data_IF_688528027113
#
_entry.id   IF_688528027113
#
_cell.length_a   1.000
_cell.length_b   1.000
_cell.length_c   1.000
_cell.angle_alpha   90.00
_cell.angle_beta   90.00
_cell.angle_gamma   90.00
#
_symmetry.space_group_name_H-M   'P 1'
#
loop_
_entity.id
_entity.type
_entity.pdbx_description
1 polymer ?
#
# COMPACT_ATOMS: atom_id res chain seq x y z
N UNK A 1 -39.87 -65.37 -69.06
CA UNK A 1 -38.38 -65.16 -69.18
C UNK A 1 -39.17 -63.26 -68.80
N UNK A 2 -38.52 -63.45 -67.24
CA UNK A 2 -39.11 -62.19 -66.30
C UNK A 2 -38.07 -61.46 -66.16
N UNK A 3 -37.72 -60.65 -66.74
CA UNK A 3 -36.34 -59.51 -66.12
C UNK A 3 -37.43 -58.57 -65.04
N UNK A 4 -36.61 -58.63 -63.88
CA UNK A 4 -36.90 -58.00 -62.66
C UNK A 4 -36.13 -56.80 -62.44
N UNK A 5 -36.96 -55.51 -62.62
CA UNK A 5 -35.92 -54.45 -62.22
C UNK A 5 -35.51 -54.40 -60.66
N UNK A 6 -34.60 -54.32 -60.07
CA UNK A 6 -34.42 -53.37 -58.73
C UNK A 6 -33.94 -51.64 -59.15
N UNK A 7 -34.98 -51.35 -58.82
CA UNK A 7 -34.28 -49.86 -58.39
C UNK A 7 -34.03 -49.67 -56.75
N UNK A 8 -32.66 -49.26 -56.70
CA UNK A 8 -32.14 -48.77 -55.48
C UNK A 8 -32.41 -47.35 -55.14
N UNK A 9 -32.81 -47.21 -54.13
CA UNK A 9 -33.10 -45.25 -53.51
C UNK A 9 -31.68 -45.34 -52.81
N UNK A 10 -31.50 -44.10 -53.14
CA UNK A 10 -30.49 -43.72 -52.55
C UNK A 10 -30.67 -42.59 -51.79
N UNK A 11 -30.04 -43.07 -50.32
CA UNK A 11 -30.68 -41.93 -49.17
C UNK A 11 -29.51 -41.04 -48.98
N UNK A 12 -29.74 -39.70 -49.57
CA UNK A 12 -28.58 -38.92 -49.24
C UNK A 12 -29.24 -37.98 -47.86
N UNK A 13 -28.01 -38.64 -46.93
CA UNK A 13 -28.31 -37.72 -45.64
C UNK A 13 -27.93 -36.41 -45.95
N UNK A 14 -28.14 -35.65 -45.57
CA UNK A 14 -27.83 -34.34 -45.35
C UNK A 14 -27.92 -34.04 -43.86
N UNK A 15 -26.24 -34.26 -43.75
CA UNK A 15 -25.31 -33.70 -42.59
C UNK A 15 -25.96 -32.15 -42.01
N UNK A 16 -26.33 -31.65 -41.60
CA UNK A 16 -26.39 -29.92 -40.91
C UNK A 16 -25.22 -30.07 -40.25
N UNK A 17 -23.93 -29.40 -40.87
CA UNK A 17 -23.16 -28.31 -39.90
C UNK A 17 -23.75 -27.52 -39.33
N UNK A 18 -24.26 -27.84 -37.44
CA UNK A 18 -24.08 -27.16 -36.80
C UNK A 18 -23.31 -25.90 -36.60
N UNK A 19 -23.28 -24.76 -36.70
CA UNK A 19 -21.77 -23.94 -36.68
C UNK A 19 -21.63 -24.10 -35.30
N UNK A 20 -20.10 -24.39 -34.80
CA UNK A 20 -19.56 -24.81 -33.67
C UNK A 20 -18.83 -23.21 -33.31
N UNK A 21 -19.98 -22.87 -32.52
CA UNK A 21 -19.51 -20.69 -32.18
C UNK A 21 -17.87 -21.28 -31.50
N UNK A 22 -16.64 -20.50 -31.62
CA UNK A 22 -15.49 -20.84 -31.68
C UNK A 22 -16.11 -20.50 -29.65
N UNK A 23 -15.19 -21.05 -28.80
CA UNK A 23 -15.38 -21.52 -27.54
C UNK A 23 -14.62 -20.17 -27.18
N UNK A 24 -14.72 -18.96 -26.88
CA UNK A 24 -13.76 -17.96 -26.92
C UNK A 24 -13.46 -18.37 -25.20
N UNK A 25 -11.80 -18.53 -25.33
CA UNK A 25 -11.18 -18.59 -23.75
C UNK A 25 -11.54 -17.22 -22.55
N UNK A 26 -12.37 -17.39 -21.63
CA UNK A 26 -13.15 -16.83 -21.04
C UNK A 26 -11.37 -15.82 -20.88
N UNK A 27 -12.18 -14.49 -21.11
CA UNK A 27 -10.91 -13.67 -20.39
C UNK A 27 -10.36 -13.56 -19.08
N UNK A 28 -9.08 -13.42 -18.55
CA UNK A 28 -8.45 -13.38 -17.03
C UNK A 28 -7.98 -12.48 -16.54
N UNK A 29 -8.28 -11.50 -15.99
CA UNK A 29 -7.31 -10.42 -14.97
C UNK A 29 -7.09 -11.43 -13.91
N UNK A 30 -5.99 -10.91 -14.28
CA UNK A 30 -4.79 -11.13 -12.75
C UNK A 30 -4.35 -9.83 -11.73
N UNK A 31 -4.84 -9.81 -10.61
CA UNK A 31 -4.86 -8.37 -9.61
C UNK A 31 -3.41 -9.43 -8.80
N UNK A 32 -2.28 -8.09 -8.45
CA UNK A 32 -1.61 -8.26 -7.42
C UNK A 32 -1.60 -7.21 -6.31
N UNK A 33 -2.34 -7.64 -5.24
CA UNK A 33 -2.92 -6.69 -4.18
C UNK A 33 -2.78 -6.39 -2.86
N UNK A 34 -2.83 -5.92 -1.78
CA UNK A 34 -3.35 -5.60 -0.59
C UNK A 34 -4.46 -6.19 -0.61
N UNK A 35 -4.59 -7.21 1.19
CA UNK A 35 -5.76 -7.80 1.37
C UNK A 35 -6.99 -6.68 1.59
N UNK A 36 -8.07 -6.33 0.87
CA UNK A 36 -9.32 -5.38 1.67
C UNK A 36 -9.29 -4.38 0.12
N UNK A 37 -8.56 -4.56 -0.82
CA UNK A 37 -8.75 -4.04 -2.01
C UNK A 37 -9.42 -4.79 -3.12
N UNK A 38 -9.46 -6.39 -3.20
CA UNK A 38 -10.07 -6.61 -4.06
C UNK A 38 -11.05 -7.81 -3.39
N UNK A 39 -11.78 -7.61 -2.11
CA UNK A 39 -12.72 -8.25 -1.57
C UNK A 39 -13.45 -9.45 -2.97
N UNK A 40 -13.47 -10.40 -2.08
CA UNK A 40 -14.44 -11.71 -3.06
C UNK A 40 -15.46 -10.94 -3.91
N UNK A 41 -16.88 -10.08 -3.34
CA UNK A 41 -17.83 -9.80 -3.82
C UNK A 41 -18.09 -8.84 -4.67
N UNK A 42 -16.80 -7.79 -4.61
CA UNK A 42 -16.38 -6.38 -5.45
C UNK A 42 -15.82 -7.14 -6.77
N UNK A 43 -15.16 -8.92 -6.53
CA UNK A 43 -14.33 -9.52 -7.72
C UNK A 43 -15.59 -9.62 -8.64
N UNK A 44 -16.56 -10.30 -7.64
CA UNK A 44 -17.63 -11.11 -8.04
C UNK A 44 -19.00 -10.24 -9.00
N UNK A 45 -18.50 -9.10 -8.49
CA UNK A 45 -19.49 -7.79 -9.18
C UNK A 45 -18.85 -7.33 -10.53
N UNK A 46 -17.39 -7.59 -10.69
CA UNK A 46 -16.52 -7.17 -11.70
C UNK A 46 -16.63 -8.27 -12.71
N UNK A 47 -16.46 -9.19 -11.97
CA UNK A 47 -16.27 -10.47 -13.08
C UNK A 47 -18.04 -10.87 -13.87
N UNK A 48 -18.69 -10.76 -13.13
CA UNK A 48 -20.52 -10.53 -13.75
C UNK A 48 -20.35 -9.42 -15.06
N UNK A 49 -20.19 -8.48 -14.25
CA UNK A 49 -20.18 -6.97 -15.11
C UNK A 49 -19.56 -7.43 -16.43
N UNK A 50 -17.94 -7.53 -16.52
CA UNK A 50 -17.21 -7.88 -18.13
C UNK A 50 -17.43 -8.74 -18.35
N UNK A 51 -17.65 -10.20 -17.85
CA UNK A 51 -17.48 -11.18 -18.69
C UNK A 51 -16.49 -12.25 -18.20
N UNK A 52 -15.82 -11.97 -17.59
CA UNK A 52 -14.57 -12.42 -17.34
C UNK A 52 -14.24 -12.96 -16.03
N UNK A 53 -13.08 -13.65 -16.11
CA UNK A 53 -12.26 -14.36 -14.90
C UNK A 53 -11.69 -13.44 -14.28
N UNK A 54 -11.36 -13.23 -12.90
CA UNK A 54 -10.43 -12.92 -12.64
C UNK A 54 -9.72 -13.79 -11.31
N UNK A 55 -8.61 -13.50 -11.28
CA UNK A 55 -7.86 -14.12 -10.04
C UNK A 55 -7.09 -13.04 -9.54
N UNK A 56 -6.89 -13.19 -8.04
CA UNK A 56 -6.51 -12.11 -7.03
C UNK A 56 -5.03 -12.59 -6.33
N UNK A 57 -4.22 -12.54 -6.23
CA UNK A 57 -3.08 -12.40 -5.61
C UNK A 57 -2.78 -11.74 -4.29
N UNK A 58 -3.23 -12.08 -3.52
CA UNK A 58 -2.59 -11.35 -2.26
C UNK A 58 -0.89 -10.79 -1.45
N UNK A 59 -0.80 -9.75 -0.98
CA UNK A 59 0.58 -9.71 -0.76
C UNK A 59 0.48 -9.18 1.07
N UNK A 60 1.84 -9.27 1.83
CA UNK A 60 1.71 -8.66 2.99
C UNK A 60 2.64 -7.70 3.13
N UNK A 61 3.88 -8.08 2.36
CA UNK A 61 5.09 -6.77 1.95
C UNK A 61 5.34 -6.47 1.25
N UNK A 62 5.85 -5.15 0.96
CA UNK A 62 6.39 -4.19 -0.60
C UNK A 62 7.58 -5.37 -0.85
N UNK A 63 8.27 -6.17 -0.13
CA UNK A 63 9.13 -6.68 -0.23
C UNK A 63 8.73 -7.77 -1.71
N UNK A 64 7.73 -8.67 -0.84
CA UNK A 64 6.65 -9.50 -1.72
C UNK A 64 6.54 -9.19 -2.90
N UNK A 65 5.90 -7.96 -2.80
CA UNK A 65 5.74 -7.10 -4.39
C UNK A 65 6.62 -6.97 -5.05
N UNK A 66 7.72 -6.52 -4.72
CA UNK A 66 8.75 -6.52 -5.65
C UNK A 66 9.25 -7.91 -6.26
N UNK A 67 9.22 -8.58 -5.26
CA UNK A 67 10.06 -9.90 -5.84
C UNK A 67 8.83 -10.21 -6.92
N UNK A 68 7.66 -10.49 -6.60
CA UNK A 68 6.94 -11.29 -7.62
C UNK A 68 6.65 -10.19 -9.04
N UNK A 69 6.71 -8.79 -9.12
CA UNK A 69 7.10 -8.01 -10.30
C UNK A 69 8.29 -8.21 -10.98
N UNK A 70 9.20 -8.62 -10.44
CA UNK A 70 10.49 -8.83 -10.82
C UNK A 70 10.79 -10.03 -11.43
N UNK A 71 9.82 -10.90 -11.59
CA UNK A 71 9.73 -12.51 -12.02
C UNK A 71 8.84 -11.97 -13.53
N UNK A 72 9.60 -12.68 -14.59
CA UNK A 72 8.95 -12.21 -15.81
C UNK A 72 8.20 -11.09 -16.18
N UNK A 73 9.31 -10.06 -15.45
CA UNK A 73 8.83 -8.24 -15.63
C UNK A 73 7.94 -8.25 -15.21
N UNK A 74 6.89 -8.81 -14.29
CA UNK A 74 5.44 -8.78 -13.50
C UNK A 74 4.21 -9.23 -14.77
N UNK A 75 4.67 -9.77 -15.56
CA UNK A 75 4.30 -11.01 -16.61
C UNK A 75 3.52 -11.75 -16.03
N UNK A 76 2.81 -11.86 -15.07
CA UNK A 76 2.37 -12.75 -13.99
C UNK A 76 1.03 -12.25 -14.20
N UNK A 77 1.24 -10.66 -13.56
CA UNK A 77 -0.20 -9.65 -13.27
C UNK A 77 -0.48 -9.18 -14.53
N UNK A 78 -2.01 -8.39 -14.10
CA UNK A 78 -2.06 -7.59 -15.35
C UNK A 78 -2.26 -5.87 -14.46
N UNK A 79 -2.81 -6.16 -13.12
CA UNK A 79 -3.01 -4.61 -12.53
C UNK A 79 -1.87 -5.27 -10.97
N UNK A 80 -1.72 -3.84 -10.61
CA UNK A 80 -1.09 -4.06 -8.90
C UNK A 80 -1.71 -2.73 -8.37
N UNK A 81 -1.30 -3.21 -6.97
CA UNK A 81 -1.67 -2.01 -6.23
C UNK A 81 -0.18 -1.82 -5.34
N UNK A 82 0.53 -0.70 -5.19
CA UNK A 82 1.52 -0.24 -4.38
C UNK A 82 1.70 1.51 -4.23
N UNK A 83 2.28 1.54 -3.14
CA UNK A 83 2.77 2.78 -2.92
C UNK A 83 3.23 3.82 -3.63
N UNK A 84 3.32 5.52 -3.36
CA UNK A 84 3.90 5.62 -4.35
C UNK A 84 5.75 5.95 -4.59
N UNK A 85 5.67 5.54 -3.40
CA UNK A 85 7.51 5.15 -3.48
C UNK A 85 7.74 3.91 -4.16
N UNK A 86 7.27 2.66 -3.85
CA UNK A 86 6.95 1.32 -4.34
C UNK A 86 7.31 1.71 -6.35
N UNK A 87 6.29 3.14 -6.45
CA UNK A 87 5.47 2.90 -7.99
C UNK A 87 7.19 3.29 -8.55
N UNK A 88 7.97 4.82 -8.11
CA UNK A 88 9.11 4.60 -8.54
C UNK A 88 9.98 3.83 -9.29
N UNK A 89 10.04 2.57 -7.89
CA UNK A 89 11.45 1.88 -8.24
C UNK A 89 10.73 1.18 -9.75
N UNK A 90 8.99 0.76 -9.99
CA UNK A 90 8.61 -0.43 -10.76
C UNK A 90 8.84 0.82 -11.81
N UNK A 91 8.63 1.77 -12.29
CA UNK A 91 8.65 3.14 -13.47
C UNK A 91 9.98 3.07 -13.65
N UNK A 92 11.20 3.09 -12.91
CA UNK A 92 12.56 3.36 -13.51
C UNK A 92 13.25 1.89 -14.26
N UNK A 93 12.63 1.12 -13.65
CA UNK A 93 12.76 -0.80 -13.98
C UNK A 93 12.11 -1.22 -15.32
N UNK A 94 11.18 -0.15 -15.36
CA UNK A 94 10.22 -0.68 -16.89
C UNK A 94 9.29 -1.82 -16.34
N UNK A 95 8.72 -2.21 -14.99
CA UNK A 95 7.97 -3.11 -14.46
C UNK A 95 6.42 -2.72 -14.89
N UNK A 96 6.19 -1.20 -15.13
CA UNK A 96 4.87 -1.11 -15.38
C UNK A 96 4.71 -0.18 -16.48
N UNK A 97 3.66 0.04 -16.80
CA UNK A 97 3.25 0.64 -18.13
C UNK A 97 2.35 2.00 -18.36
N UNK A 98 2.99 3.11 -18.84
CA UNK A 98 1.90 4.38 -18.92
C UNK A 98 0.61 4.29 -19.10
N UNK A 99 -0.22 4.40 -18.38
CA UNK A 99 -2.35 4.55 -18.33
C UNK A 99 -2.84 5.04 -19.44
N UNK A 100 -3.84 4.75 -20.43
CA UNK A 100 -4.67 5.30 -21.07
C UNK A 100 -5.62 6.27 -20.42
N UNK A 101 -5.87 7.27 -19.82
CA UNK A 101 -6.50 8.18 -18.79
C UNK A 101 -7.71 8.26 -19.64
N UNK A 102 -8.11 8.23 -20.42
CA UNK A 102 -9.38 8.18 -21.55
C UNK A 102 -10.43 7.03 -21.38
N UNK A 103 -9.56 6.05 -20.76
CA UNK A 103 -10.18 4.95 -20.29
C UNK A 103 -10.75 4.58 -18.73
N UNK A 104 -10.00 5.46 -17.97
CA UNK A 104 -10.54 5.48 -16.76
C UNK A 104 -11.23 6.83 -16.18
N UNK A 105 -12.29 7.19 -16.94
CA UNK A 105 -12.85 8.53 -16.86
C UNK A 105 -13.16 8.54 -15.63
N UNK A 106 -13.25 7.51 -13.96
CA UNK A 106 -13.56 7.76 -13.09
C UNK A 106 -12.63 8.81 -12.15
N UNK A 107 -11.48 9.24 -12.78
CA UNK A 107 -9.86 9.75 -12.42
C UNK A 107 -10.67 11.36 -12.17
N UNK A 108 -12.05 11.89 -13.21
CA UNK A 108 -12.12 12.85 -12.61
C UNK A 108 -13.32 13.17 -11.68
N UNK A 109 -13.50 12.19 -11.22
CA UNK A 109 -14.55 12.15 -9.73
C UNK A 109 -13.34 12.32 -8.58
N UNK A 110 -12.37 11.84 -8.58
CA UNK A 110 -11.05 11.96 -7.58
C UNK A 110 -11.54 13.60 -7.05
N UNK A 111 -11.40 13.46 -5.94
CA UNK A 111 -10.82 14.90 -5.52
C UNK A 111 -9.94 15.62 -5.50
N UNK A 112 -10.06 17.01 -5.51
CA UNK A 112 -9.03 18.31 -6.50
C UNK A 112 -7.23 17.49 -6.54
N UNK A 113 -7.34 17.43 -5.29
CA UNK A 113 -5.82 17.22 -4.87
C UNK A 113 -5.42 16.12 -5.56
N UNK A 114 -6.10 15.01 -6.02
CA UNK A 114 -5.48 13.94 -6.57
C UNK A 114 -6.13 13.53 -8.12
N UNK A 115 -6.55 14.59 -9.24
CA UNK A 115 -7.18 14.80 -10.35
C UNK A 115 -5.52 15.28 -10.83
N UNK A 116 -4.74 16.24 -10.60
CA UNK A 116 -3.11 16.37 -10.99
C UNK A 116 -2.72 15.62 -11.14
N UNK A 117 -2.71 14.33 -11.67
CA UNK A 117 -1.88 13.32 -11.65
C UNK A 117 -0.05 13.53 -11.86
N UNK A 118 -0.01 14.21 -12.33
CA UNK A 118 1.04 14.71 -12.94
C UNK A 118 2.01 15.31 -11.83
N UNK A 119 1.25 16.15 -10.61
CA UNK A 119 1.82 16.71 -9.38
C UNK A 119 2.03 15.58 -8.68
N UNK A 120 1.83 14.34 -8.31
CA UNK A 120 1.49 13.57 -7.46
C UNK A 120 3.10 12.57 -7.56
N UNK A 121 4.11 12.53 -6.96
CA UNK A 121 5.10 12.35 -6.81
C UNK A 121 5.22 10.37 -7.11
N UNK A 122 6.08 10.59 -7.53
CA UNK A 122 6.22 8.98 -7.83
C UNK A 122 5.41 8.22 -9.08
N UNK A 123 4.44 8.49 -9.22
CA UNK A 123 3.22 8.06 -10.53
C UNK A 123 3.86 8.94 -11.74
N UNK A 124 3.97 9.41 -12.38
CA UNK A 124 4.22 10.15 -13.26
C UNK A 124 6.03 10.23 -13.90
N UNK A 125 5.90 9.73 -15.42
CA UNK A 125 7.71 10.31 -15.92
C UNK A 125 7.53 10.42 -16.89
N UNK A 126 7.81 11.68 -17.68
CA UNK A 126 8.15 12.14 -18.95
C UNK A 126 6.73 12.64 -19.77
N UNK A 127 5.98 13.22 -18.79
CA UNK A 127 4.38 13.57 -19.12
C UNK A 127 3.88 11.98 -19.29
N UNK A 128 4.33 11.32 -18.74
CA UNK A 128 3.33 9.76 -18.62
C UNK A 128 2.79 9.71 -17.42
N UNK A 129 1.38 9.13 -17.09
CA UNK A 129 0.97 9.00 -15.87
C UNK A 129 1.10 7.19 -16.31
N UNK A 130 1.80 6.58 -14.90
CA UNK A 130 2.13 5.18 -14.83
C UNK A 130 0.76 4.79 -13.30
N UNK A 131 0.30 5.49 -12.77
CA UNK A 131 -0.33 4.87 -11.71
C UNK A 131 -1.53 5.76 -11.44
N UNK A 132 -3.04 5.21 -10.70
CA UNK A 132 -3.90 6.10 -10.70
C UNK A 132 -3.86 6.01 -8.93
N UNK A 133 -4.42 6.99 -8.11
CA UNK A 133 -4.21 6.98 -6.36
C UNK A 133 -5.45 6.17 -6.64
N UNK A 134 -5.52 5.52 -5.66
CA UNK A 134 -7.00 4.69 -4.57
C UNK A 134 -7.29 4.82 -3.82
N UNK A 135 -6.56 4.62 -2.63
CA UNK A 135 -6.46 4.90 -0.97
C UNK A 135 -5.68 5.34 -0.69
N UNK A 136 -5.49 5.77 0.90
CA UNK A 136 -4.18 6.41 1.77
C UNK A 136 -4.59 6.08 3.02
N UNK A 137 -3.63 6.58 4.19
CA UNK A 137 -3.66 6.34 5.24
C UNK A 137 -2.45 7.29 6.13
N UNK A 138 -2.80 8.36 6.71
CA UNK A 138 -2.00 9.06 7.27
C UNK A 138 -1.64 8.30 8.81
N UNK A 139 -0.45 8.33 9.22
CA UNK A 139 0.43 7.57 10.01
C UNK A 139 0.22 8.58 11.71
N UNK A 140 -0.95 8.37 11.97
CA UNK A 140 -1.43 9.40 13.16
C UNK A 140 -0.38 8.59 14.56
N UNK A 141 -1.52 9.48 15.57
CA UNK A 141 -1.08 8.91 17.23
C UNK A 141 -2.51 8.68 17.59
N UNK A 142 -2.96 7.55 18.11
CA UNK A 142 -3.80 6.75 18.56
C UNK A 142 -3.25 7.25 20.21
N UNK A 143 -4.15 7.32 20.91
CA UNK A 143 -4.03 7.85 22.30
C UNK A 143 -5.19 7.27 23.36
N UNK A 144 -5.24 6.97 24.18
CA UNK A 144 -5.53 6.27 25.66
C UNK A 144 -6.63 7.58 26.16
N UNK A 145 -7.64 8.28 26.10
CA UNK A 145 -8.15 9.04 26.98
C UNK A 145 -7.96 9.09 28.07
N UNK A 146 -8.07 7.66 28.92
CA UNK A 146 -7.57 7.97 30.08
C UNK A 146 -6.69 8.50 31.01
N UNK A 147 -5.45 8.50 29.75
CA UNK A 147 -3.98 8.80 30.45
C UNK A 147 -3.42 9.99 29.71
N UNK A 148 -4.67 10.72 29.45
CA UNK A 148 -4.00 11.92 28.73
C UNK A 148 -4.98 13.07 29.25
N UNK A 149 -4.29 14.32 29.23
CA UNK A 149 -5.04 15.73 29.75
C UNK A 149 -6.03 16.26 28.58
N UNK A 150 -5.30 16.43 27.60
CA UNK A 150 -5.66 16.48 26.09
C UNK A 150 -5.01 16.19 25.15
N UNK A 151 -5.83 15.80 23.96
CA UNK A 151 -5.03 14.89 22.94
C UNK A 151 -3.42 15.42 22.65
N UNK A 152 -2.58 14.25 21.98
CA UNK A 152 -1.00 14.81 22.64
C UNK A 152 -0.55 15.70 21.30
N UNK A 153 -0.07 16.77 21.08
CA UNK A 153 0.07 17.45 19.82
C UNK A 153 1.51 17.26 19.22
N UNK A 154 2.10 16.24 19.78
CA UNK A 154 3.84 16.55 18.81
C UNK A 154 3.93 14.89 18.34
N UNK A 155 4.98 14.34 17.73
CA UNK A 155 5.54 13.09 17.59
C UNK A 155 6.62 13.27 18.89
N UNK A 156 7.07 14.32 19.65
CA UNK A 156 7.62 14.11 20.61
C UNK A 156 7.07 13.23 21.93
N UNK A 157 5.42 12.97 21.90
CA UNK A 157 4.74 12.61 23.14
C UNK A 157 5.23 10.97 22.77
N UNK A 158 5.47 10.44 21.66
CA UNK A 158 6.53 9.06 21.92
C UNK A 158 7.85 9.15 22.38
N UNK A 159 8.22 9.93 22.79
CA UNK A 159 9.50 10.01 23.29
C UNK A 159 8.93 10.27 25.33
N UNK A 160 8.46 10.63 25.57
CA UNK A 160 8.14 11.08 26.91
C UNK A 160 8.11 9.94 28.27
N UNK A 161 9.29 10.16 29.11
CA UNK A 161 9.42 9.16 29.60
C UNK A 161 8.35 8.70 30.39
N UNK A 162 7.16 9.77 30.82
CA UNK A 162 6.07 9.59 31.60
C UNK A 162 5.25 8.65 30.98
N UNK A 163 5.43 8.15 29.77
CA UNK A 163 4.94 6.97 28.93
C UNK A 163 5.66 5.79 28.54
N UNK A 164 6.45 5.65 29.67
CA UNK A 164 8.21 4.29 29.59
C UNK A 164 7.37 3.04 29.73
N UNK A 165 7.53 2.19 28.80
CA UNK A 165 7.07 0.80 28.57
C UNK A 165 5.09 1.41 28.30
N UNK A 166 4.81 1.89 27.78
CA UNK A 166 3.34 2.57 27.56
C UNK A 166 3.24 2.86 25.99
N UNK A 167 4.28 3.08 25.13
CA UNK A 167 4.29 3.33 23.74
C UNK A 167 4.46 2.03 23.05
N UNK A 168 3.48 1.44 21.83
CA UNK A 168 3.71 0.91 21.01
C UNK A 168 4.76 2.01 20.00
N UNK A 169 5.39 1.70 18.63
CA UNK A 169 6.06 1.92 17.47
C UNK A 169 5.83 0.86 16.64
N UNK A 170 5.81 1.97 15.14
CA UNK A 170 5.69 0.87 14.11
C UNK A 170 7.38 0.14 13.61
N UNK A 171 7.35 -1.23 13.63
CA UNK A 171 9.04 -1.65 13.30
C UNK A 171 9.44 -1.23 11.68
N UNK A 172 9.22 0.03 11.69
CA UNK A 172 10.04 0.39 10.03
C UNK A 172 10.96 1.18 10.09
N UNK A 173 12.28 0.68 9.19
CA UNK A 173 13.42 1.88 9.60
C UNK A 173 13.09 2.77 8.77
N UNK A 174 12.60 3.11 7.46
CA UNK A 174 12.28 4.30 7.00
C UNK A 174 11.33 5.41 7.41
N UNK A 175 10.49 4.76 8.37
CA UNK A 175 9.64 5.70 9.31
C UNK A 175 10.16 5.67 10.36
N UNK A 176 10.71 5.24 11.32
CA UNK A 176 11.34 5.83 12.31
C UNK A 176 12.47 6.53 12.38
N UNK A 177 12.79 6.89 11.31
CA UNK A 177 13.82 7.72 10.84
C UNK A 177 13.64 8.69 10.20
N UNK A 178 12.06 8.62 9.71
CA UNK A 178 11.66 10.06 9.11
C UNK A 178 10.76 10.93 10.24
N UNK A 179 10.49 9.93 11.19
CA UNK A 179 9.55 10.67 12.36
C UNK A 179 10.78 11.16 13.71
N UNK A 180 11.70 10.43 13.48
CA UNK A 180 12.88 11.12 14.25
C UNK A 180 13.38 12.59 13.43
N UNK A 181 13.82 12.50 12.48
CA UNK A 181 14.17 13.40 11.68
C UNK A 181 12.62 14.76 11.66
N UNK A 182 11.94 14.45 11.57
CA UNK A 182 10.57 15.94 11.57
C UNK A 182 10.59 16.22 12.92
N UNK A 183 11.00 15.29 14.03
CA UNK A 183 10.86 16.00 14.91
C UNK A 183 12.62 16.55 15.52
N UNK A 184 13.22 16.47 14.70
CA UNK A 184 14.39 17.54 15.27
C UNK A 184 14.34 18.62 13.91
N UNK A 185 13.19 18.86 13.30
CA UNK A 185 13.18 19.63 12.36
C UNK A 185 13.86 19.30 11.11
N UNK A 186 14.06 17.99 11.02
CA UNK A 186 14.88 17.69 9.39
C UNK A 186 14.07 17.57 8.28
N UNK A 187 14.20 17.38 6.90
CA UNK A 187 13.74 16.29 6.36
C UNK A 187 13.36 14.93 5.98
N UNK A 188 12.37 14.34 6.22
CA UNK A 188 11.95 12.87 7.06
C UNK A 188 12.38 12.18 5.73
N UNK A 189 12.89 12.14 4.23
CA UNK A 189 13.23 11.28 3.14
C UNK A 189 14.35 11.72 2.55
N UNK A 190 15.09 12.87 2.78
CA UNK A 190 16.93 13.25 2.67
C UNK A 190 17.49 13.95 3.73
N UNK A 191 17.37 12.63 5.01
CA UNK A 191 18.63 13.02 5.92
C UNK A 191 19.97 12.90 5.07
N UNK A 192 20.55 14.44 5.67
CA UNK A 192 22.22 14.46 5.48
C UNK A 192 22.87 13.80 6.63
N UNK A 193 24.56 13.61 6.34
CA UNK A 193 25.42 12.53 6.76
C UNK A 193 25.27 13.21 8.25
N UNK A 194 25.40 14.36 8.42
CA UNK A 194 25.58 15.64 9.73
C UNK A 194 24.47 15.27 10.93
N UNK A 195 23.38 14.55 10.45
CA UNK A 195 21.68 14.34 11.04
C UNK A 195 22.18 13.15 11.46
N UNK A 196 22.35 11.77 10.75
CA UNK A 196 22.72 10.60 11.07
C UNK A 196 22.56 10.65 12.85
N UNK A 197 23.85 11.19 13.23
CA UNK A 197 24.78 10.68 14.52
C UNK A 197 23.23 11.49 15.83
N UNK A 198 22.53 12.42 15.40
CA UNK A 198 21.18 12.84 16.32
C UNK A 198 20.28 12.31 15.85
N UNK A 199 19.93 11.70 14.94
CA UNK A 199 18.98 10.73 14.79
C UNK A 199 18.44 9.24 15.37
N UNK A 200 20.08 8.75 15.05
CA UNK A 200 20.51 7.59 15.90
C UNK A 200 20.10 7.98 17.17
N UNK A 201 20.53 8.83 17.96
CA UNK A 201 20.42 9.19 19.58
C UNK A 201 18.97 8.88 20.08
N UNK A 202 18.16 9.79 18.98
CA UNK A 202 17.01 10.07 19.25
C UNK A 202 16.09 8.29 19.07
N UNK A 203 16.59 7.66 18.09
CA UNK A 203 16.25 6.33 17.56
C UNK A 203 16.43 5.40 18.78
N UNK A 204 17.31 5.38 19.47
CA UNK A 204 17.95 4.82 20.78
C UNK A 204 17.03 5.24 22.09
N UNK A 205 16.95 6.48 22.57
CA UNK A 205 15.75 6.77 23.18
C UNK A 205 14.34 6.00 23.01
N UNK A 206 13.83 5.91 21.40
CA UNK A 206 12.67 5.48 21.14
C UNK A 206 12.41 3.96 21.83
N UNK A 207 13.59 3.73 21.09
CA UNK A 207 13.31 1.89 21.84
C UNK A 207 13.84 2.12 23.14
N UNK A 208 13.95 2.98 23.84
CA UNK A 208 13.97 2.71 25.57
C UNK A 208 12.92 3.04 26.19
N UNK A 209 11.74 4.06 25.12
CA UNK A 209 10.64 4.20 25.66
C UNK A 209 9.50 3.15 25.55
N UNK A 210 9.34 2.78 24.18
CA UNK A 210 7.81 2.28 23.92
C UNK A 210 8.16 0.77 24.59
N UNK A 211 7.36 -0.04 24.75
CA UNK A 211 6.87 -1.52 25.04
C UNK A 211 7.46 -2.28 24.14
N UNK A 212 7.12 -2.16 22.84
CA UNK A 212 7.61 -2.94 22.13
C UNK A 212 7.78 -2.01 20.36
N UNK A 213 7.71 -2.79 19.12
CA UNK A 213 7.92 -2.25 17.91
C UNK A 213 6.56 -3.70 17.22
N UNK A 214 5.66 -3.03 16.77
CA UNK A 214 4.67 -3.84 16.10
C UNK A 214 5.01 -4.11 14.49
N UNK A 215 4.20 -5.09 13.94
CA UNK A 215 4.46 -5.01 12.41
C UNK A 215 3.37 -5.26 11.71
N UNK A 216 2.41 -5.92 12.38
CA UNK A 216 1.05 -5.66 11.73
C UNK A 216 -0.24 -5.30 12.96
N UNK A 217 -1.20 -4.57 12.00
CA UNK A 217 -2.36 -3.79 12.51
C UNK A 217 -3.09 -4.57 13.48
N UNK A 218 -3.76 -5.76 13.46
CA UNK A 218 -3.93 -6.73 14.71
C UNK A 218 -2.98 -6.84 15.94
N UNK A 219 -2.12 -7.10 15.43
CA UNK A 219 -0.80 -6.96 16.87
C UNK A 219 -0.69 -5.97 17.12
N UNK A 220 -1.01 -4.47 17.13
CA UNK A 220 -0.70 -3.30 17.67
C UNK A 220 -2.72 -3.24 18.88
N UNK A 221 -3.34 -3.72 18.24
CA UNK A 221 -4.85 -3.30 18.33
C UNK A 221 -4.47 -4.58 20.05
N UNK A 222 -4.58 -5.65 19.76
CA UNK A 222 -4.07 -6.60 20.80
C UNK A 222 -3.27 -6.06 21.72
N UNK A 223 -2.02 -5.79 21.52
CA UNK A 223 -1.41 -5.08 22.61
C UNK A 223 -1.44 -3.76 23.02
N UNK A 224 -2.24 -3.01 22.45
CA UNK A 224 -2.38 -1.76 23.06
C UNK A 224 -3.80 -2.32 24.04
N UNK A 225 -4.98 -3.08 23.61
CA UNK A 225 -5.68 -3.92 24.66
C UNK A 225 -5.39 -4.45 25.90
N UNK A 226 -4.02 -5.10 25.55
CA UNK A 226 -3.80 -6.28 26.97
C UNK A 226 -2.79 -5.31 27.51
N UNK A 227 -2.23 -4.57 27.16
CA UNK A 227 -0.62 -3.62 28.14
C UNK A 227 -1.05 -2.20 28.55
N UNK A 228 -2.37 -1.64 28.97
CA UNK A 228 -2.27 -0.35 29.06
C UNK A 228 -1.66 0.97 28.65
N UNK A 229 -1.11 0.45 27.18
CA UNK A 229 -0.75 0.98 26.25
C UNK A 229 -1.06 2.78 26.23
N UNK A 230 -0.49 3.68 26.49
CA UNK A 230 -1.07 5.23 26.68
C UNK A 230 -0.91 5.39 24.93
N UNK A 231 -0.23 5.27 24.47
CA UNK A 231 0.02 5.73 22.80
C UNK A 231 0.80 5.05 22.05
N UNK A 232 0.35 5.28 20.58
CA UNK A 232 0.68 4.02 19.15
C UNK A 232 0.81 5.34 18.37
N UNK A 233 1.76 4.67 17.69
CA UNK A 233 2.22 5.32 16.51
C UNK A 233 1.63 4.53 15.58
N UNK A 234 0.43 4.91 14.80
CA UNK A 234 0.04 4.32 13.80
C UNK A 234 0.08 4.16 12.23
N UNK A 235 1.31 3.70 12.15
CA UNK A 235 1.28 2.99 10.71
C UNK A 235 0.20 3.23 9.86
N UNK A 236 -0.79 2.01 10.03
CA UNK A 236 -1.81 1.81 9.88
C UNK A 236 -2.67 2.78 10.31
N UNK A 237 -2.84 3.97 10.40
CA UNK A 237 -4.06 5.06 10.69
C UNK A 237 -5.12 4.49 11.16
N UNK A 238 -6.80 5.02 10.54
CA UNK A 238 -7.59 4.40 11.10
C UNK A 238 -7.69 3.08 10.86
N UNK A 239 -7.43 2.29 10.42
CA UNK A 239 -7.24 0.45 10.05
C UNK A 239 -6.95 0.24 11.30
N UNK A 240 -6.25 0.73 12.64
CA UNK A 240 -5.93 0.31 13.52
C UNK A 240 -7.23 1.16 14.57
N UNK A 241 -7.17 2.28 14.62
CA UNK A 241 -8.32 2.81 15.21
C UNK A 241 -9.56 2.03 15.58
N UNK A 242 -10.35 1.71 14.13
CA UNK A 242 -11.41 1.18 14.19
C UNK A 242 -11.95 0.28 14.78
N UNK A 243 -11.23 -0.72 14.85
CA UNK A 243 -11.14 -1.88 15.91
C UNK A 243 -11.00 -1.64 17.21
N UNK A 244 -10.54 -0.72 17.56
CA UNK A 244 -10.05 -0.26 19.12
C UNK A 244 -11.67 0.61 19.64
N UNK A 245 -11.75 1.25 18.97
CA UNK A 245 -13.80 2.14 19.06
C UNK A 245 -14.44 1.01 19.14
N UNK A 246 -14.29 0.03 17.96
CA UNK A 246 -15.44 -1.45 17.87
C UNK A 246 -15.15 -2.03 19.00
N UNK A 247 -14.22 -2.23 19.90
CA UNK A 247 -13.80 -3.28 21.19
C UNK A 247 -13.90 -2.51 21.87
N UNK A 248 -14.48 -1.18 22.08
CA UNK A 248 -15.10 -0.07 22.99
C UNK A 248 -14.34 0.79 23.64
N UNK A 249 -12.79 0.38 23.05
CA UNK A 249 -11.71 0.84 23.74
C UNK A 249 -11.99 2.99 23.91
N UNK A 250 -12.04 3.67 24.93
CA UNK A 250 -11.76 5.04 25.03
C UNK A 250 -10.77 5.56 23.96
N UNK A 251 -10.10 5.49 22.90
CA UNK A 251 -9.30 6.16 22.49
C UNK A 251 -9.75 7.65 21.51
N UNK A 252 -8.59 8.30 21.26
CA UNK A 252 -8.24 9.22 20.51
C UNK A 252 -6.97 8.93 19.07
N UNK A 253 -7.84 10.12 18.09
CA UNK A 253 -6.43 9.95 16.87
C UNK A 253 -6.25 11.23 16.61
N UNK A 254 -5.37 11.67 17.06
CA UNK A 254 -4.45 12.98 16.33
C UNK A 254 -3.33 12.86 15.04
N UNK A 255 -3.32 14.30 14.40
CA UNK A 255 -1.99 14.40 13.32
C UNK A 255 -1.17 15.11 13.81
N UNK A 256 -0.28 14.84 14.54
CA UNK A 256 1.10 15.74 15.58
C UNK A 256 1.13 17.07 14.47
N UNK A 257 1.57 17.72 15.39
CA UNK A 257 2.12 19.32 14.69
C UNK A 257 3.42 19.54 13.64
N UNK A 258 4.13 18.53 13.86
CA UNK A 258 5.24 18.06 12.82
C UNK A 258 4.40 17.37 11.55
N UNK A 259 3.38 17.35 11.39
CA UNK A 259 2.99 16.20 10.54
C UNK A 259 2.75 14.90 10.77
N UNK A 260 2.45 14.24 9.93
CA UNK A 260 1.81 12.76 9.54
C UNK A 260 2.54 12.10 8.20
N UNK A 261 3.49 11.30 8.50
CA UNK A 261 3.80 10.54 7.46
C UNK A 261 2.61 9.19 7.12
N UNK A 262 2.36 9.17 5.60
CA UNK A 262 0.91 9.24 4.63
C UNK A 262 1.77 8.49 3.31
N UNK A 263 1.09 6.96 2.98
CA UNK A 263 1.31 6.47 1.90
C UNK A 263 -0.04 6.50 0.71
N UNK A 264 0.01 6.34 0.05
CA UNK A 264 -0.35 6.73 -1.18
C UNK A 264 -0.60 5.50 -1.76
N UNK A 265 -1.68 4.74 -1.89
CA UNK A 265 -1.76 3.39 -2.79
C UNK A 265 -1.94 3.65 -3.66
N UNK A 266 -1.51 3.31 -5.05
CA UNK A 266 -2.15 3.52 -6.66
C UNK A 266 -2.08 2.18 -7.49
N UNK A 267 -3.46 2.29 -7.68
CA UNK A 267 -3.17 1.18 -9.10
C UNK A 267 -2.21 1.13 -10.24
N UNK A 268 -1.91 0.53 -10.65
CA UNK A 268 -1.27 0.29 -11.59
C UNK A 268 -0.96 -0.52 -12.87
N UNK A 269 -1.11 -0.50 -13.98
CA UNK A 269 -0.72 -1.76 -15.14
C UNK A 269 0.69 -2.55 -15.12
N UNK A 270 0.40 -3.74 -14.80
CA UNK A 270 2.06 -4.39 -15.22
C UNK A 270 2.25 -4.32 -17.00
N UNK A 271 4.26 -3.99 -16.79
CA UNK A 271 4.10 -3.97 -18.27
C UNK A 271 4.02 -5.41 -18.84
N UNK A 272 3.85 -6.60 -18.28
CA UNK A 272 3.54 -7.87 -19.06
C UNK A 272 1.85 -7.96 -19.25
N UNK A 273 1.10 -7.27 -18.74
CA UNK A 273 -0.04 -7.31 -19.00
C UNK A 273 -0.94 -7.88 -19.96
N UNK A 274 -1.02 -9.04 -20.42
CA UNK A 274 -2.03 -9.25 -21.40
C UNK A 274 -3.29 -8.88 -21.78
N UNK A 275 -3.87 -8.47 -20.62
CA UNK A 275 -5.14 -7.36 -21.70
C UNK A 275 -5.02 -6.04 -20.78
N UNK A 276 -4.23 -4.71 -21.30
CA UNK A 276 -4.22 -3.41 -20.56
C UNK A 276 -5.38 -2.75 -20.55
N UNK A 277 -6.53 -3.22 -21.35
CA UNK A 277 -7.49 -2.52 -21.49
C UNK A 277 -8.64 -2.80 -20.00
N UNK A 278 -8.89 -4.78 -19.88
CA UNK A 278 -9.45 -4.75 -18.83
C UNK A 278 -8.84 -4.47 -17.43
N UNK A 279 -7.52 -4.60 -17.69
CA UNK A 279 -7.15 -3.74 -16.04
C UNK A 279 -7.08 -2.05 -15.77
N UNK A 280 -7.85 -1.38 -17.21
CA UNK A 280 -8.20 0.05 -16.99
C UNK A 280 -9.69 0.05 -16.39
N UNK A 281 -10.36 -1.27 -16.87
CA UNK A 281 -12.02 -1.47 -16.37
C UNK A 281 -11.78 -1.55 -15.04
N UNK A 282 -11.08 -2.41 -14.37
CA UNK A 282 -10.74 -2.46 -13.02
C UNK A 282 -10.39 -1.24 -12.17
N UNK A 283 -9.52 -0.44 -12.84
CA UNK A 283 -8.85 0.78 -11.91
C UNK A 283 -9.83 1.46 -12.16
N UNK A 284 -10.99 1.90 -13.30
CA UNK A 284 -12.17 2.45 -13.29
C UNK A 284 -13.13 2.35 -12.27
N UNK A 285 -13.37 1.22 -12.58
CA UNK A 285 -14.32 0.06 -11.30
C UNK A 285 -14.03 0.72 -9.96
N UNK A 286 -12.89 0.34 -9.52
CA UNK A 286 -12.55 1.03 -8.03
C UNK A 286 -12.31 2.37 -7.90
N UNK A 287 -12.35 2.97 -8.24
CA UNK A 287 -12.93 4.56 -8.57
C UNK A 287 -14.57 5.02 -8.65
N UNK A 288 -15.25 3.85 -8.94
CA UNK A 288 -16.66 4.16 -8.68
C UNK A 288 -17.05 4.68 -6.73
N UNK A 289 -17.99 5.63 -6.77
CA UNK A 289 -17.92 6.42 -5.41
C UNK A 289 -18.80 5.18 -4.63
N UNK A 290 -19.49 4.29 -5.03
CA UNK A 290 -19.31 3.41 -4.11
C UNK A 290 -18.64 2.26 -3.76
N UNK A 291 -18.36 1.74 -4.83
CA UNK A 291 -16.92 1.04 -4.39
C UNK A 291 -16.07 1.18 -3.76
N UNK A 292 -15.55 2.39 -3.97
CA UNK A 292 -14.60 3.06 -3.06
C UNK A 292 -15.42 3.68 -1.84
N UNK A 293 -16.63 3.59 -1.38
CA UNK A 293 -16.96 3.84 -0.12
C UNK A 293 -17.14 2.51 0.76
N UNK A 294 -17.23 1.29 -0.13
CA UNK A 294 -17.27 0.04 1.00
C UNK A 294 -15.61 -0.30 1.29
N UNK A 295 -14.69 0.39 0.44
CA UNK A 295 -13.11 0.03 1.12
C UNK A 295 -12.96 0.65 2.35
N UNK A 296 -13.72 2.17 2.36
CA UNK A 296 -13.45 3.22 3.59
C UNK A 296 -14.28 2.13 4.78
N UNK A 297 -15.41 1.81 4.07
CA UNK A 297 -16.17 1.68 5.45
C UNK A 297 -15.78 0.24 5.64
N UNK A 298 -15.05 -1.00 5.00
CA UNK A 298 -14.54 -2.00 5.61
C UNK A 298 -13.51 -1.94 6.23
N UNK A 299 -12.58 -1.44 5.94
CA UNK A 299 -10.79 -1.40 6.47
C UNK A 299 -10.25 -0.16 6.97
N UNK A 300 -11.50 0.76 7.24
CA UNK A 300 -11.31 2.16 8.42
C UNK A 300 -9.90 3.06 6.95
N UNK A 301 -9.76 2.99 5.68
CA UNK A 301 -9.03 3.38 4.77
C UNK A 301 -9.38 5.12 4.74
N UNK A 302 -8.57 6.01 4.06
CA UNK A 302 -9.33 7.01 3.38
C UNK A 302 -9.62 6.59 1.65
N UNK A 303 -10.34 6.97 0.74
CA UNK A 303 -10.34 6.76 -0.36
C UNK A 303 -9.96 7.77 -1.07
N UNK A 304 -9.87 8.20 -2.46
CA UNK A 304 -9.54 9.28 -3.20
C UNK A 304 -10.86 10.14 -3.95
N UNK A 305 -12.27 9.16 -4.19
CA UNK A 305 -12.95 9.59 -4.61
C UNK A 305 -14.04 10.87 -3.54
N UNK A 306 -13.84 10.26 -1.82
CA UNK A 306 -14.84 11.20 -1.02
C UNK A 306 -13.87 11.85 0.08
N UNK A 307 -14.12 13.15 0.34
CA UNK A 307 -13.67 13.38 1.30
C UNK A 307 -13.97 13.23 2.67
N UNK A 308 -12.90 12.24 3.21
CA UNK A 308 -13.65 12.01 5.17
C UNK A 308 -13.83 13.08 5.79
N UNK A 309 -14.64 12.62 6.56
CA UNK A 309 -15.34 13.46 7.81
C UNK A 309 -14.32 14.72 8.42
N UNK A 310 -13.06 14.36 8.40
CA UNK A 310 -12.23 14.90 9.05
C UNK A 310 -10.99 15.64 8.05
N UNK A 311 -11.31 16.65 7.31
CA UNK A 311 -10.10 17.13 5.97
C UNK A 311 -9.50 18.03 6.55
N UNK A 312 -9.62 18.91 8.10
CA UNK A 312 -8.83 19.95 8.55
C UNK A 312 -7.46 19.56 8.87
N UNK A 313 -6.94 18.46 8.59
CA UNK A 313 -5.18 18.32 8.86
C UNK A 313 -3.95 17.96 7.34
N UNK A 314 -5.10 18.12 6.79
CA UNK A 314 -4.31 17.70 4.76
C UNK A 314 -3.15 18.69 4.91
N UNK A 315 -3.04 19.76 4.77
CA UNK A 315 -2.11 20.52 4.78
C UNK A 315 -0.92 19.52 5.83
N UNK A 316 -0.88 18.37 6.93
CA UNK A 316 0.05 18.41 7.70
C UNK A 316 0.24 17.02 6.89
N UNK A 317 -0.41 16.65 5.88
CA UNK A 317 -0.03 14.81 5.18
C UNK A 317 1.83 15.00 4.72
N UNK A 318 2.62 14.34 4.42
CA UNK A 318 3.86 13.99 4.12
C UNK A 318 3.61 12.56 3.32
N UNK A 319 3.79 12.59 1.91
CA UNK A 319 3.46 11.52 1.27
C UNK A 319 4.49 10.67 1.38
N UNK A 320 4.93 9.43 1.24
CA UNK A 320 6.25 8.47 1.70
C UNK A 320 6.77 8.78 0.16
N UNK A 321 8.45 9.21 0.33
CA UNK A 321 8.68 8.98 -0.59
C UNK A 321 10.18 8.30 -0.12
N UNK A 322 11.01 7.87 -1.48
CA UNK A 322 12.25 6.73 -1.38
C UNK A 322 13.23 7.50 -0.42
N UNK A 323 13.76 6.74 0.49
CA UNK A 323 15.04 7.60 1.54
C UNK A 323 16.11 7.45 0.68
N UNK A 324 16.82 8.59 1.38
CA UNK A 324 18.67 8.84 0.62
C UNK A 324 19.22 7.77 0.32
N UNK A 325 18.94 6.52 1.03
CA UNK A 325 19.71 5.31 1.41
C UNK A 325 18.86 4.29 2.62
N UNK A 326 18.24 3.52 2.02
CA UNK A 326 17.03 2.52 2.44
C UNK A 326 17.89 1.69 3.01
N UNK A 327 18.93 0.54 2.83
CA UNK A 327 19.68 -0.13 2.89
C UNK A 327 20.52 0.28 4.18
N UNK A 328 21.42 1.59 4.32
CA UNK A 328 21.64 2.09 5.48
C UNK A 328 20.65 1.98 6.78
N UNK A 329 19.30 3.00 6.36
CA UNK A 329 18.61 3.08 7.47
C UNK A 329 17.99 1.72 7.94
N UNK A 330 17.88 0.72 7.03
CA UNK A 330 17.78 -0.74 7.52
C UNK A 330 18.98 -1.63 8.45
N UNK A 331 20.02 -1.12 7.96
CA UNK A 331 20.97 -1.57 8.79
C UNK A 331 21.36 -1.26 10.10
N UNK A 332 20.96 0.26 10.07
CA UNK A 332 21.75 1.43 11.72
C UNK A 332 20.20 0.91 12.43
N UNK A 333 19.08 0.48 11.65
CA UNK A 333 17.53 0.41 12.20
C UNK A 333 17.92 -1.39 13.21
N UNK A 334 17.88 -2.34 12.26
CA UNK A 334 18.73 -3.56 13.07
C UNK A 334 19.55 -3.25 14.30
N UNK A 335 20.34 -2.95 14.11
CA UNK A 335 21.96 -2.38 14.91
C UNK A 335 20.98 -1.55 16.68
N UNK A 336 20.14 -0.36 16.21
CA UNK A 336 19.72 0.08 17.13
C UNK A 336 18.69 -0.63 17.40
N UNK A 337 18.09 -1.58 17.27
CA UNK A 337 16.94 -2.64 17.64
C UNK A 337 17.76 -3.83 18.46
N UNK A 338 18.48 -4.11 18.47
CA UNK A 338 19.64 -5.19 18.96
C UNK A 338 20.14 -4.77 20.33
N UNK A 339 19.96 -3.84 20.54
CA UNK A 339 20.95 -2.73 21.88
C UNK A 339 21.79 -2.28 21.55
N UNK A 340 22.54 -1.86 20.27
CA UNK A 340 23.75 -1.01 20.04
C UNK A 340 23.98 -0.14 20.73
N UNK A 341 24.59 0.73 21.17
CA UNK A 341 25.06 2.02 22.06
C UNK A 341 25.72 2.82 20.70
N UNK A 342 25.57 4.11 21.00
CA UNK A 342 25.73 5.22 19.84
C UNK A 342 27.01 5.41 20.04
N UNK A 343 28.37 4.94 20.27
CA UNK A 343 29.77 4.52 19.97
C UNK A 343 30.04 3.82 18.87
N UNK A 344 28.84 2.32 19.03
CA UNK A 344 29.23 1.84 18.09
C UNK A 344 28.64 1.86 16.69
N UNK A 345 27.35 2.82 16.89
CA UNK A 345 26.54 3.39 15.84
C UNK A 345 27.62 3.94 15.13
N UNK A 346 28.45 5.63 15.85
CA UNK A 346 29.30 6.46 14.99
C UNK A 346 30.60 5.59 14.11
N UNK A 347 31.03 4.23 15.02
CA UNK A 347 32.01 3.76 13.97
C UNK A 347 31.85 3.66 12.44
N UNK A 348 32.78 3.81 11.76
CA UNK A 348 32.99 3.52 10.10
C UNK A 348 32.97 2.18 9.94
N UNK A 349 32.17 1.36 8.92
CA UNK A 349 31.90 0.09 9.02
C UNK A 349 33.20 -0.48 8.74
N UNK A 350 33.86 -2.07 9.32
CA UNK A 350 34.83 -2.48 8.98
C UNK A 350 34.59 -2.63 7.37
N UNK A 351 35.98 -2.50 6.41
CA UNK A 351 35.67 -2.53 5.01
C UNK A 351 35.74 -3.94 4.88
N UNK A 352 34.58 -4.85 4.16
CA UNK A 352 34.52 -5.69 3.82
C UNK A 352 35.35 -6.89 3.25
N UNK A 353 35.87 -8.09 4.52
CA UNK A 353 37.01 -8.65 4.37
C UNK A 353 37.02 -9.39 2.92
N UNK A 354 37.80 -8.53 2.16
CA UNK A 354 37.97 -9.50 1.07
C UNK A 354 38.64 -10.74 1.23
N UNK A 355 37.80 -11.48 0.32
CA UNK A 355 37.80 -12.84 0.50
C UNK A 355 39.09 -13.19 -1.12
N UNK A 356 39.92 -13.41 -0.28
CA UNK A 356 41.41 -13.95 -1.19
C UNK A 356 41.46 -15.28 -1.56
N UNK A 357 41.55 -15.24 -3.06
CA UNK A 357 41.56 -16.33 -4.01
C UNK A 357 41.52 -17.65 -3.45
#
# INVERSE_FOLDING_TARGET
MLLRHLTGSLLISLLTALPVAPLHAQETLRILTWPGYADSDLVEEFASRYGVKVEVTFIDTDEVLRAKMNLNRGGDYDVLAANTAEMQYYIDRQLVQPLQLSDIPNTKRQLWRFRNLQSIPGISRDGNIYAVPYTYAEMGLIYDRAQFSSPPSSLASLWDPKYQGRVLAYDGATHNFSIASLLLGGAPFQIKEAEFAAINAKLIELRRNVLTFYTQPQESVELFRQHKVALLYANYGRQQLKPLLEAGVDVGYVIPQEGALSWLDCWAISRGAKNPRLAEDWINFTLEPRISQELSRRQGLSNTIEAGTENSNLDKIIWLEPAEDDARRAQLWSRIRSGERLPALAAPEPAPMNSQP
#
